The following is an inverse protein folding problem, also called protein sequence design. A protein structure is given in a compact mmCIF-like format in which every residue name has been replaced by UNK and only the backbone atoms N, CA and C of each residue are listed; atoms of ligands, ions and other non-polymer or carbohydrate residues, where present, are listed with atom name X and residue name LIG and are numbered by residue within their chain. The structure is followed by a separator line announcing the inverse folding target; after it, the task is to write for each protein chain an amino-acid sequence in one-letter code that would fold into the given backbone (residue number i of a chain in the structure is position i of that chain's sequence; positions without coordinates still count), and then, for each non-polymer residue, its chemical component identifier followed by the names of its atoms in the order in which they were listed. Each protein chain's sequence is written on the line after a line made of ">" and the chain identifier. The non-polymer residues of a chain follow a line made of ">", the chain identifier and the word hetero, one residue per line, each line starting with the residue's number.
data_IF_328199955368
#
_entry.id   IF_328199955368
#
_cell.length_a   1.000
_cell.length_b   1.000
_cell.length_c   1.000
_cell.angle_alpha   90.00
_cell.angle_beta   90.00
_cell.angle_gamma   90.00
#
_symmetry.space_group_name_H-M   'P 1'
#
loop_
_entity.id
_entity.type
_entity.pdbx_description
1 polymer ?
#
# COMPACT_ATOMS: atom_id res chain seq x y z
N UNK A 1 -9.91 -3.26 0.21
CA UNK A 1 -8.83 -2.46 1.00
C UNK A 1 -7.90 -3.12 1.36
N UNK A 2 -6.92 -3.03 0.65
CA UNK A 2 -5.34 -3.79 0.88
C UNK A 2 -4.23 -2.51 1.56
N UNK A 3 -3.75 -2.58 2.65
CA UNK A 3 -2.77 -2.03 3.17
C UNK A 3 -0.77 -3.13 2.87
N UNK A 4 -0.45 -2.49 2.93
CA UNK A 4 0.98 -3.04 2.49
C UNK A 4 2.11 -2.12 2.59
N UNK A 5 3.16 -2.75 3.69
CA UNK A 5 4.21 -2.21 3.88
C UNK A 5 5.62 -3.06 3.06
N UNK A 6 6.14 -2.07 2.24
CA UNK A 6 6.95 -2.90 2.06
C UNK A 6 8.92 -2.05 2.05
N UNK A 7 9.86 -2.73 2.75
CA UNK A 7 11.05 -2.40 2.67
C UNK A 7 11.40 -1.90 1.51
N UNK A 8 11.65 -2.41 0.58
CA UNK A 8 11.87 -1.60 -0.94
C UNK A 8 10.90 -0.90 -1.07
N UNK A 9 11.22 -0.12 -2.48
CA UNK A 9 10.25 0.62 -3.80
C UNK A 9 10.37 -0.44 -4.68
N UNK A 10 9.31 -0.88 -5.03
CA UNK A 10 8.17 -1.61 -5.62
C UNK A 10 7.75 -1.07 -6.89
N UNK A 11 6.62 0.13 -6.49
CA UNK A 11 5.98 1.08 -7.21
C UNK A 11 4.42 0.16 -7.52
N UNK A 12 4.20 -0.71 -6.35
CA UNK A 12 3.08 -1.44 -6.35
C UNK A 12 3.13 -2.64 -7.31
N UNK A 13 3.99 -2.70 -8.15
CA UNK A 13 4.36 -4.11 -8.99
C UNK A 13 5.21 -5.26 -7.88
N UNK A 14 4.86 -5.42 -6.50
CA UNK A 14 5.41 -6.78 -6.16
C UNK A 14 4.38 -7.93 -6.12
N UNK A 15 4.86 -9.23 -6.26
CA UNK A 15 4.30 -9.90 -6.21
C UNK A 15 3.05 -10.28 -5.61
N UNK A 16 3.13 -10.23 -3.83
CA UNK A 16 2.45 -10.38 -3.40
C UNK A 16 0.79 -8.89 -3.76
N UNK A 17 1.24 -7.85 -4.17
CA UNK A 17 0.14 -6.91 -4.72
C UNK A 17 -0.20 -7.90 -6.02
N UNK A 18 0.20 -8.21 -7.14
CA UNK A 18 0.07 -8.46 -8.25
C UNK A 18 -0.76 -9.65 -8.14
N UNK A 19 -1.07 -10.65 -6.86
CA UNK A 19 -1.33 -11.61 -6.10
C UNK A 19 -2.71 -11.43 -5.79
N UNK A 20 -2.90 -10.45 -4.80
CA UNK A 20 -4.34 -9.85 -4.05
C UNK A 20 -5.19 -9.05 -5.31
N UNK A 21 -4.53 -8.12 -6.30
CA UNK A 21 -5.73 -7.63 -7.34
C UNK A 21 -5.99 -8.42 -8.11
N UNK A 22 -5.24 -9.92 -8.52
CA UNK A 22 -5.69 -11.35 -9.28
C UNK A 22 -6.86 -11.67 -8.60
N UNK A 23 -7.05 -11.76 -7.31
CA UNK A 23 -7.57 -12.68 -6.51
C UNK A 23 -8.75 -12.26 -6.28
N UNK A 24 -8.72 -10.69 -6.01
CA UNK A 24 -9.96 -9.62 -5.70
C UNK A 24 -10.80 -10.18 -7.10
N UNK A 25 -10.17 -9.70 -8.25
CA UNK A 25 -10.79 -9.40 -9.51
C UNK A 25 -11.53 -10.34 -9.97
N UNK A 26 -10.77 -11.66 -9.71
CA UNK A 26 -11.13 -13.21 -9.85
C UNK A 26 -12.82 -13.43 -9.45
N UNK A 27 -12.71 -12.98 -7.95
CA UNK A 27 -14.05 -12.86 -7.19
C UNK A 27 -15.20 -12.05 -7.53
N UNK A 28 -14.53 -10.89 -8.16
CA UNK A 28 -15.75 -10.04 -8.60
C UNK A 28 -15.46 -8.68 -7.54
N UNK A 29 -14.73 -8.72 -6.77
CA UNK A 29 -14.90 -7.59 -5.76
C UNK A 29 -13.92 -6.30 -5.60
N UNK A 30 -14.23 -5.33 -5.23
CA UNK A 30 -13.62 -3.86 -5.41
C UNK A 30 -12.18 -4.42 -4.78
N UNK A 31 -10.92 -3.91 -5.97
CA UNK A 31 -9.49 -3.75 -4.97
C UNK A 31 -9.52 -1.93 -4.92
N UNK A 32 -8.91 -1.73 -3.92
CA UNK A 32 -8.30 -0.89 -3.51
C UNK A 32 -7.29 -0.91 -2.84
N UNK A 33 -5.77 -0.45 -2.92
CA UNK A 33 -4.84 -0.17 -2.54
C UNK A 33 -3.84 0.57 -2.06
N UNK A 34 -3.43 0.74 -0.87
CA UNK A 34 -2.62 1.99 -0.53
C UNK A 34 -1.17 1.14 0.31
N UNK A 35 0.15 2.04 -0.18
CA UNK A 35 0.99 1.10 0.49
C UNK A 35 2.01 2.33 1.12
N UNK A 36 2.75 1.80 1.66
CA UNK A 36 4.22 1.83 1.91
C UNK A 36 5.21 1.61 1.84
N UNK A 37 6.61 2.15 1.11
CA UNK A 37 7.67 1.74 0.39
C UNK A 37 8.76 2.45 0.98
N UNK A 38 9.71 1.45 1.30
CA UNK A 38 10.87 2.33 1.10
C UNK A 38 11.66 2.85 2.33
N UNK A 39 11.06 2.43 3.73
CA UNK A 39 11.45 2.87 4.98
C UNK A 39 12.28 1.88 5.63
N UNK A 40 12.70 0.45 4.80
CA UNK A 40 14.00 -0.17 5.34
C UNK A 40 15.20 0.10 4.56
N UNK A 41 14.84 0.70 3.50
CA UNK A 41 16.10 1.19 2.51
C UNK A 41 16.36 2.94 2.91
N UNK A 42 15.57 3.64 3.32
CA UNK A 42 15.93 4.94 3.65
C UNK A 42 15.45 4.79 5.13
N UNK A 43 16.12 4.75 6.07
CA UNK A 43 15.53 4.55 7.32
C UNK A 43 15.20 5.97 8.26
N UNK A 44 16.18 7.18 7.52
CA UNK A 44 16.35 8.86 8.03
C UNK A 44 14.33 9.01 7.96
N UNK A 45 13.93 8.75 6.26
CA UNK A 45 13.15 9.20 6.18
C UNK A 45 11.52 8.27 6.80
N UNK A 46 11.55 7.78 7.36
CA UNK A 46 10.78 6.28 8.30
C UNK A 46 9.57 7.06 8.61
N UNK A 47 10.26 8.26 9.36
CA UNK A 47 8.99 8.86 9.82
C UNK A 47 7.83 9.69 8.85
N UNK A 48 8.52 10.31 7.76
CA UNK A 48 7.93 11.57 6.82
C UNK A 48 6.96 9.88 6.34
N UNK A 49 7.56 8.72 5.67
CA UNK A 49 6.85 7.67 4.86
C UNK A 49 5.37 6.95 5.83
N UNK A 50 6.03 7.11 6.77
CA UNK A 50 4.59 6.38 7.68
C UNK A 50 3.63 7.87 7.91
N UNK A 51 4.08 9.20 8.09
CA UNK A 51 3.13 10.04 8.27
C UNK A 51 2.02 10.22 6.99
N UNK A 52 3.43 10.18 6.09
CA UNK A 52 1.93 10.40 4.31
C UNK A 52 1.22 9.56 3.87
N UNK A 53 1.79 7.81 4.21
CA UNK A 53 0.93 6.93 4.58
C UNK A 53 -0.06 6.86 5.41
N UNK A 54 -0.01 7.00 6.85
CA UNK A 54 -1.73 7.42 7.68
C UNK A 54 -2.27 8.28 6.97
N UNK A 55 -1.84 9.54 6.60
CA UNK A 55 -2.56 10.13 5.57
C UNK A 55 -3.42 10.23 4.64
N UNK A 56 -2.85 9.35 3.78
CA UNK A 56 -3.46 8.79 2.54
C UNK A 56 -4.72 7.61 3.17
N UNK A 57 -4.28 6.56 4.41
CA UNK A 57 -5.63 6.03 4.61
C UNK A 57 -6.74 6.88 5.27
N UNK A 58 -6.41 7.65 6.07
CA UNK A 58 -7.15 8.07 6.74
C UNK A 58 -8.18 9.40 5.97
N UNK A 59 -7.50 9.60 4.11
CA UNK A 59 -8.16 10.15 3.12
C UNK A 59 -9.23 8.99 2.70
N UNK A 60 -9.12 7.66 2.49
CA UNK A 60 -9.31 6.50 1.44
C UNK A 60 -10.70 6.54 2.85
N UNK A 61 -10.39 6.37 3.76
CA UNK A 61 -10.78 5.56 5.09
C UNK A 61 -12.84 7.05 4.77
N UNK A 62 -12.61 7.85 5.01
CA UNK A 62 -13.70 8.83 4.73
C UNK A 62 -14.74 8.55 3.47
N UNK A 63 -14.23 7.59 2.36
CA UNK A 63 -14.70 7.58 1.41
C UNK A 63 -15.36 5.82 0.77
N UNK A 64 -14.88 5.17 1.68
CA UNK A 64 -14.38 3.55 1.86
C UNK A 64 -16.18 2.97 2.37
#
# INVERSE_FOLDING_TARGET
>A
MHLQANGGVYGAQDPATIYMSAIFNFIGSDFRQIAVEGHAYDPEKTEELLADFINKVELEAQTF
#
